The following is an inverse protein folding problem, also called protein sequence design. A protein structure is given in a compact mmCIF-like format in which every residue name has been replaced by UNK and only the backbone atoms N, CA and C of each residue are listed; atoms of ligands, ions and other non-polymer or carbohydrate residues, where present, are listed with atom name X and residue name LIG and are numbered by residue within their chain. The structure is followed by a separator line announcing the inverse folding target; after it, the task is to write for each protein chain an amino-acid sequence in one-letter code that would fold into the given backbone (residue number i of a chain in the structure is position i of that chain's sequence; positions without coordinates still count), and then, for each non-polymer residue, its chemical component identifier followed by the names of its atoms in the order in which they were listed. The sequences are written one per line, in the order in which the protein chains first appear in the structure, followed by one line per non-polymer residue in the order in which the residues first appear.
data_IF_595224270754
#
_entry.id   IF_595224270754
#
_cell.length_a   1.000
_cell.length_b   1.000
_cell.length_c   1.000
_cell.angle_alpha   90.00
_cell.angle_beta   90.00
_cell.angle_gamma   90.00
#
_symmetry.space_group_name_H-M   'P 1'
#
loop_
_entity.id
_entity.type
_entity.pdbx_description
1 polymer ?
#
# COMPACT_ATOMS: atom_id res chain seq x y z
N UNK A 1 0.02 -59.27 -38.55
CA UNK A 1 -0.18 -58.76 -39.90
C UNK A 1 0.47 -57.79 -40.27
N UNK A 2 1.88 -57.19 -40.63
CA UNK A 2 2.13 -55.32 -40.97
C UNK A 2 2.34 -55.48 -42.14
N UNK A 3 1.30 -54.80 -42.42
CA UNK A 3 2.02 -54.47 -44.15
C UNK A 3 2.69 -53.18 -44.10
N UNK A 4 3.73 -53.44 -44.90
CA UNK A 4 4.77 -52.44 -45.83
C UNK A 4 3.81 -52.22 -46.84
N UNK A 5 3.55 -50.48 -46.59
CA UNK A 5 3.66 -50.08 -48.30
C UNK A 5 4.18 -48.96 -48.48
N UNK A 6 5.58 -48.87 -49.00
CA UNK A 6 6.30 -47.76 -49.82
C UNK A 6 5.42 -47.40 -50.73
N UNK A 7 5.46 -45.95 -50.93
CA UNK A 7 5.25 -45.46 -52.53
C UNK A 7 5.62 -43.75 -52.40
N UNK A 8 6.48 -43.51 -53.29
CA UNK A 8 7.42 -42.75 -53.65
C UNK A 8 7.02 -40.86 -53.80
N UNK A 9 7.54 -40.30 -53.58
CA UNK A 9 7.73 -39.09 -54.56
C UNK A 9 6.86 -38.31 -55.45
N UNK A 10 6.45 -37.23 -55.07
CA UNK A 10 6.76 -35.94 -56.10
C UNK A 10 6.70 -34.41 -55.16
N UNK A 11 8.24 -33.82 -55.85
CA UNK A 11 8.25 -32.94 -55.53
C UNK A 11 7.76 -31.57 -56.02
N UNK A 12 6.72 -30.62 -55.74
CA UNK A 12 6.61 -29.35 -56.19
C UNK A 12 7.64 -28.32 -55.54
N UNK A 13 8.48 -27.70 -55.91
CA UNK A 13 9.13 -26.54 -56.12
C UNK A 13 8.17 -25.56 -56.69
N UNK A 14 7.38 -24.42 -55.58
CA UNK A 14 7.09 -23.27 -56.01
C UNK A 14 7.94 -22.45 -55.31
N UNK A 15 8.98 -21.46 -56.41
CA UNK A 15 9.52 -20.45 -55.56
C UNK A 15 8.83 -19.21 -55.39
N UNK A 16 8.73 -18.38 -54.50
CA UNK A 16 9.18 -16.88 -54.50
C UNK A 16 9.21 -16.28 -52.88
N UNK A 17 10.24 -15.84 -53.04
CA UNK A 17 11.33 -14.96 -52.18
C UNK A 17 10.37 -13.73 -51.93
N UNK A 18 9.17 -13.22 -50.92
CA UNK A 18 9.62 -12.09 -50.21
C UNK A 18 9.59 -11.77 -48.56
N UNK A 19 10.02 -10.85 -48.63
CA UNK A 19 10.82 -10.20 -47.22
C UNK A 19 10.01 -10.19 -45.99
N UNK A 20 10.68 -10.39 -44.47
CA UNK A 20 10.14 -9.86 -43.44
C UNK A 20 8.90 -9.92 -42.68
N UNK A 21 9.02 -10.27 -41.40
CA UNK A 21 9.77 -10.68 -40.28
C UNK A 21 9.09 -11.79 -39.76
N UNK A 22 9.51 -12.51 -38.40
CA UNK A 22 9.01 -13.67 -38.24
C UNK A 22 8.05 -12.42 -36.76
N UNK A 23 6.88 -12.79 -37.03
CA UNK A 23 6.22 -12.45 -35.49
C UNK A 23 6.60 -13.41 -34.71
N UNK A 24 7.78 -12.72 -33.99
CA UNK A 24 7.57 -14.02 -32.35
C UNK A 24 5.69 -13.50 -31.85
N UNK A 25 5.71 -14.59 -31.64
CA UNK A 25 4.35 -14.48 -30.01
C UNK A 25 5.49 -13.63 -28.77
N UNK A 26 5.63 -12.60 -28.91
CA UNK A 26 5.50 -11.63 -27.62
C UNK A 26 4.57 -12.30 -26.52
N UNK A 27 4.64 -13.11 -25.99
CA UNK A 27 3.59 -13.61 -24.54
C UNK A 27 3.89 -12.11 -24.00
N UNK A 28 2.94 -11.51 -24.40
CA UNK A 28 2.54 -10.08 -22.93
C UNK A 28 2.26 -10.43 -22.25
N UNK A 29 3.75 -10.54 -21.37
CA UNK A 29 3.19 -11.00 -19.72
C UNK A 29 2.75 -9.49 -19.58
N UNK A 30 1.32 -9.26 -19.47
CA UNK A 30 1.00 -7.92 -19.03
C UNK A 30 1.33 -7.94 -17.81
N UNK A 31 1.98 -7.44 -17.49
CA UNK A 31 3.03 -6.26 -16.47
C UNK A 31 1.31 -6.12 -15.56
N UNK A 32 0.78 -6.69 -14.91
CA UNK A 32 0.13 -6.46 -13.51
C UNK A 32 0.97 -5.26 -13.03
N UNK A 33 0.29 -4.23 -13.49
CA UNK A 33 0.51 -3.02 -12.55
C UNK A 33 -0.37 -3.61 -11.62
N UNK A 34 0.57 -3.58 -10.98
CA UNK A 34 0.45 -3.75 -9.15
C UNK A 34 0.19 -2.58 -8.61
N UNK A 35 -1.63 -2.06 -8.06
CA UNK A 35 -1.64 -1.31 -7.74
C UNK A 35 -1.40 -0.99 -6.24
N UNK A 36 -0.19 -1.24 -6.30
CA UNK A 36 0.14 -1.12 -4.73
C UNK A 36 -0.23 -0.05 -3.70
N UNK A 37 -1.55 -1.10 -2.94
CA UNK A 37 -2.13 0.43 -1.85
C UNK A 37 -0.96 0.72 -1.10
N UNK A 38 -1.24 2.15 -1.26
CA UNK A 38 -0.13 2.80 -0.24
C UNK A 38 -1.09 3.71 0.57
N UNK A 39 -0.08 4.17 1.82
CA UNK A 39 -0.88 4.48 2.90
C UNK A 39 0.02 6.09 3.15
N UNK A 40 -1.05 6.57 3.37
CA UNK A 40 0.05 8.13 3.65
C UNK A 40 -0.49 8.60 5.44
N UNK A 41 0.88 9.32 5.84
CA UNK A 41 0.83 9.68 7.02
C UNK A 41 1.50 11.25 7.35
N UNK A 42 1.19 11.69 8.46
CA UNK A 42 1.94 12.86 8.92
C UNK A 42 1.72 12.84 10.16
N UNK A 43 3.09 13.73 10.57
CA UNK A 43 3.84 14.00 12.19
C UNK A 43 3.57 15.54 12.06
N UNK A 44 3.32 16.27 13.45
CA UNK A 44 4.02 17.33 13.96
C UNK A 44 5.84 17.68 13.86
N UNK A 45 6.57 18.17 13.25
CA UNK A 45 8.25 18.13 13.23
C UNK A 45 8.50 18.63 14.54
N UNK A 46 8.88 17.60 15.49
CA UNK A 46 9.02 18.32 17.12
C UNK A 46 10.21 19.68 16.99
N UNK A 47 11.09 20.13 15.92
CA UNK A 47 12.00 21.14 15.61
C UNK A 47 11.14 22.27 15.82
N UNK A 48 9.56 21.85 14.85
CA UNK A 48 8.74 23.08 14.81
C UNK A 48 7.94 23.71 15.97
N UNK A 49 8.30 24.76 16.32
CA UNK A 49 7.82 25.72 17.71
C UNK A 49 6.41 26.20 17.52
N UNK A 50 6.21 26.02 16.34
CA UNK A 50 4.54 26.59 16.11
C UNK A 50 3.28 25.53 16.63
N UNK A 51 2.48 25.77 16.84
CA UNK A 51 1.35 24.52 17.38
C UNK A 51 0.27 24.63 16.51
N UNK A 52 -0.60 23.67 16.48
CA UNK A 52 -1.88 23.38 16.02
C UNK A 52 -2.02 24.15 14.25
N UNK A 53 -3.20 24.95 14.20
CA UNK A 53 -2.99 25.68 13.11
C UNK A 53 -2.14 26.52 12.41
N UNK A 54 -1.14 26.87 13.12
CA UNK A 54 -0.10 28.18 13.02
C UNK A 54 1.02 26.77 12.04
N UNK A 55 1.09 25.64 12.05
CA UNK A 55 1.80 24.45 11.37
C UNK A 55 1.54 23.98 9.88
N UNK A 56 2.05 24.39 9.10
CA UNK A 56 1.25 24.42 7.84
C UNK A 56 2.22 22.74 7.44
N UNK A 57 1.08 22.71 6.12
CA UNK A 57 1.45 20.94 5.93
C UNK A 57 3.17 20.53 5.11
N UNK A 58 3.82 22.07 4.87
CA UNK A 58 4.88 21.78 4.28
C UNK A 58 6.32 21.92 5.57
N UNK A 59 5.53 22.14 7.05
CA UNK A 59 6.51 21.81 8.16
C UNK A 59 6.37 20.46 8.89
N UNK A 60 5.55 20.11 8.34
CA UNK A 60 5.00 18.44 8.87
C UNK A 60 6.30 17.80 8.21
N UNK A 61 6.05 16.43 8.87
CA UNK A 61 6.72 15.52 8.60
C UNK A 61 5.69 14.88 7.90
N UNK A 62 5.99 13.75 6.87
CA UNK A 62 5.22 12.97 6.15
C UNK A 62 6.06 11.48 5.77
N UNK A 63 5.21 10.48 5.57
CA UNK A 63 5.59 9.58 5.01
C UNK A 63 4.01 8.34 4.72
N UNK A 64 4.90 8.05 3.20
CA UNK A 64 4.22 6.95 2.21
C UNK A 64 4.21 5.29 2.72
N UNK A 65 3.71 4.52 2.97
CA UNK A 65 3.87 3.70 3.34
C UNK A 65 3.09 2.55 2.57
N UNK A 66 4.09 1.92 1.75
CA UNK A 66 3.24 0.83 0.78
C UNK A 66 3.00 -0.80 1.29
N UNK A 67 2.36 -1.53 0.21
CA UNK A 67 1.88 -2.77 0.50
C UNK A 67 2.98 -3.32 1.00
N UNK A 68 2.62 -4.53 2.16
CA UNK A 68 3.49 -5.90 2.37
C UNK A 68 4.89 -4.94 2.86
N UNK A 69 5.18 -3.35 3.56
CA UNK A 69 6.14 -2.57 3.97
C UNK A 69 6.08 -2.36 5.25
N UNK A 70 7.49 -1.55 5.94
CA UNK A 70 7.24 -1.58 7.40
C UNK A 70 8.63 -0.01 6.72
N UNK A 71 7.97 1.10 8.08
CA UNK A 71 8.66 2.14 8.05
C UNK A 71 8.59 2.56 9.64
N UNK A 72 10.04 3.62 10.13
CA UNK A 72 9.71 4.06 10.66
C UNK A 72 9.57 5.31 11.02
N UNK A 73 8.31 5.83 11.93
CA UNK A 73 8.13 7.08 11.79
C UNK A 73 7.74 8.26 12.91
N UNK A 74 8.59 9.45 13.01
CA UNK A 74 8.31 9.44 14.60
C UNK A 74 8.18 8.66 16.27
N UNK A 75 9.63 7.64 15.88
CA UNK A 75 10.44 7.24 17.35
C UNK A 75 8.82 5.72 17.18
N UNK A 76 8.24 5.36 16.19
CA UNK A 76 7.20 3.96 15.77
C UNK A 76 7.31 3.31 13.82
N UNK A 77 7.43 2.23 14.73
CA UNK A 77 7.32 1.23 13.48
C UNK A 77 5.82 1.26 13.11
N UNK A 78 5.93 1.23 11.81
CA UNK A 78 4.60 1.42 11.22
C UNK A 78 4.57 -0.20 9.84
N UNK A 79 3.50 -0.33 10.16
CA UNK A 79 3.56 -1.83 9.24
C UNK A 79 2.35 -1.50 8.23
N UNK A 80 2.32 -1.73 6.89
CA UNK A 80 0.86 -2.58 5.78
C UNK A 80 1.01 -3.73 5.62
N UNK A 81 0.04 -4.33 6.03
CA UNK A 81 -0.67 -5.49 5.56
C UNK A 81 0.78 -6.94 6.16
N UNK A 82 1.71 -6.34 6.83
CA UNK A 82 2.87 -7.09 7.19
C UNK A 82 3.16 -7.17 8.71
N UNK A 83 2.13 -8.06 9.40
CA UNK A 83 1.84 -7.68 10.97
C UNK A 83 3.21 -8.22 11.57
N UNK A 84 3.70 -6.88 12.60
CA UNK A 84 5.31 -7.58 13.37
C UNK A 84 4.60 -7.04 14.84
N UNK A 85 4.83 -8.11 15.43
CA UNK A 85 4.69 -7.96 17.03
C UNK A 85 5.47 -6.47 17.52
N UNK A 86 4.87 -5.72 18.30
CA UNK A 86 5.35 -4.61 18.94
C UNK A 86 5.39 -3.20 18.19
N UNK A 87 4.68 -3.59 16.93
CA UNK A 87 4.76 -2.50 15.91
C UNK A 87 3.52 -1.89 15.62
N UNK A 88 2.79 -1.02 14.98
CA UNK A 88 1.46 -0.12 14.87
C UNK A 88 1.10 -0.92 13.35
N UNK A 89 0.34 -1.53 13.51
CA UNK A 89 -0.15 -2.37 12.05
C UNK A 89 -1.73 -2.03 11.57
N UNK A 90 -1.42 -1.79 9.96
CA UNK A 90 -2.12 -1.43 9.23
C UNK A 90 -2.83 -2.45 8.53
N UNK A 91 -4.24 -3.05 8.18
CA UNK A 91 -3.95 -3.78 7.22
C UNK A 91 -4.96 -3.31 6.55
N UNK A 92 -5.30 -4.07 5.53
CA UNK A 92 -6.61 -3.60 4.49
C UNK A 92 -7.35 -5.05 4.12
N UNK A 93 -8.92 -4.34 4.03
CA UNK A 93 -9.47 -5.74 4.08
C UNK A 93 -11.00 -5.65 3.64
N UNK A 94 -11.32 -5.54 2.72
CA UNK A 94 -12.84 -5.04 2.00
C UNK A 94 -13.04 -3.86 1.75
N UNK A 95 -11.70 -2.75 1.05
CA UNK A 95 -11.83 -1.68 0.55
C UNK A 95 -11.15 -0.93 2.26
N UNK A 96 -11.41 -1.50 3.29
CA UNK A 96 -11.29 -0.73 4.87
C UNK A 96 -10.00 -0.86 4.82
N UNK A 97 -9.51 0.06 5.99
CA UNK A 97 -8.07 0.14 6.61
C UNK A 97 -8.63 -0.15 8.25
N UNK A 98 -7.77 -1.35 8.75
CA UNK A 98 -7.75 -0.94 10.09
C UNK A 98 -6.43 -0.94 10.69
N UNK A 99 -6.56 -0.92 11.79
CA UNK A 99 -4.97 -0.64 12.65
C UNK A 99 -5.27 -1.19 14.08
N UNK A 100 -4.14 -1.59 14.67
CA UNK A 100 -3.71 -2.40 15.87
C UNK A 100 -2.49 -1.92 15.88
N UNK A 101 -2.46 -1.47 17.60
CA UNK A 101 -1.32 -0.92 18.24
C UNK A 101 -1.01 -1.70 19.27
N UNK A 102 0.48 -1.78 19.56
CA UNK A 102 0.96 -2.47 21.37
C UNK A 102 0.09 -1.93 22.86
N UNK A 103 0.04 -0.47 22.12
CA UNK A 103 0.00 0.31 23.60
C UNK A 103 -1.82 1.33 23.02
N UNK A 104 -2.81 1.52 24.18
CA UNK A 104 -3.55 2.14 24.26
C UNK A 104 -3.48 3.44 23.35
N UNK A 105 -4.44 4.08 22.59
CA UNK A 105 -4.25 5.35 22.09
C UNK A 105 -5.09 5.74 21.76
N UNK A 106 -5.50 7.40 21.72
CA UNK A 106 -7.14 8.38 21.53
C UNK A 106 -6.99 8.34 20.38
N UNK A 107 -7.65 7.75 19.70
CA UNK A 107 -8.59 8.89 18.38
C UNK A 107 -9.51 9.15 17.97
N UNK A 108 -9.16 10.55 17.17
CA UNK A 108 -9.81 11.55 16.91
C UNK A 108 -9.98 12.10 15.56
N UNK A 109 -11.32 12.20 14.66
CA UNK A 109 -10.91 12.95 13.86
C UNK A 109 -10.13 14.69 13.59
N UNK A 110 -9.30 14.85 12.35
CA UNK A 110 -8.79 15.58 12.02
C UNK A 110 -9.44 16.22 10.57
N UNK A 111 -9.93 17.68 10.92
CA UNK A 111 -10.09 18.67 11.96
C UNK A 111 -10.91 17.90 13.25
N UNK A 112 -10.77 18.34 14.24
CA UNK A 112 -12.17 17.62 15.14
C UNK A 112 -13.66 18.16 14.99
N UNK A 113 -13.85 17.08 14.87
CA UNK A 113 -15.69 17.40 14.57
C UNK A 113 -16.37 17.66 15.76
N UNK A 114 -17.52 18.94 15.73
CA UNK A 114 -17.90 19.54 16.82
C UNK A 114 -18.66 18.50 17.68
N UNK A 115 -18.95 18.15 18.48
CA UNK A 115 -19.79 16.84 18.84
C UNK A 115 -19.27 15.76 19.12
N UNK A 116 -18.50 15.53 18.63
CA UNK A 116 -17.66 14.06 18.50
C UNK A 116 -16.84 13.65 19.30
N UNK A 117 -17.03 13.29 20.28
CA UNK A 117 -15.73 13.13 21.18
C UNK A 117 -14.50 12.14 20.63
N UNK A 118 -13.34 12.10 21.07
CA UNK A 118 -12.51 11.42 20.94
C UNK A 118 -12.60 9.82 21.66
N UNK A 119 -12.14 8.54 21.12
CA UNK A 119 -12.40 7.14 21.24
C UNK A 119 -11.17 6.76 21.40
N UNK A 120 -11.14 6.25 23.43
CA UNK A 120 -10.13 5.43 23.90
C UNK A 120 -9.75 3.87 23.06
N UNK A 121 -8.97 3.55 22.42
CA UNK A 121 -8.68 2.45 22.00
C UNK A 121 -7.70 1.90 22.81
N UNK A 122 -8.15 0.35 23.22
CA UNK A 122 -7.13 -0.70 24.30
C UNK A 122 -6.11 -0.82 23.07
N UNK A 123 -5.01 -1.50 24.27
CA UNK A 123 -3.65 -1.98 23.47
C UNK A 123 -4.22 -3.45 22.85
N UNK A 124 -3.63 -3.83 21.79
CA UNK A 124 -4.13 -4.58 20.57
C UNK A 124 -5.54 -4.89 20.27
N UNK A 125 -6.23 -3.83 20.60
CA UNK A 125 -7.72 -3.75 19.79
C UNK A 125 -7.36 -3.57 18.33
N UNK A 126 -8.18 -4.64 17.51
CA UNK A 126 -8.33 -3.67 16.01
C UNK A 126 -8.86 -3.03 16.18
N UNK A 127 -9.11 -2.13 15.33
CA UNK A 127 -10.10 -1.06 15.14
C UNK A 127 -10.02 -0.43 13.59
N UNK A 128 -11.09 0.07 13.30
CA UNK A 128 -11.58 0.70 12.05
C UNK A 128 -10.55 2.20 11.77
N UNK A 129 -9.66 2.46 10.58
CA UNK A 129 -9.15 4.24 10.50
C UNK A 129 -10.08 4.44 9.22
N UNK A 130 -10.60 5.77 9.79
CA UNK A 130 -10.96 6.40 8.35
C UNK A 130 -10.01 7.66 8.45
N UNK A 131 -9.85 8.35 6.62
CA UNK A 131 -8.89 9.20 6.80
C UNK A 131 -8.78 10.15 7.68
N UNK A 132 -7.81 10.94 7.64
CA UNK A 132 -8.18 12.40 8.41
C UNK A 132 -8.00 11.78 10.10
N UNK A 133 -7.76 10.56 10.02
CA UNK A 133 -7.55 10.43 11.90
C UNK A 133 -6.58 10.74 12.57
N UNK A 134 -6.03 11.08 13.62
CA UNK A 134 -5.50 11.33 14.55
C UNK A 134 -5.37 10.41 15.20
N UNK A 135 -4.72 9.26 15.47
CA UNK A 135 -3.78 8.57 16.07
C UNK A 135 -2.67 9.12 17.69
N UNK A 136 -3.46 9.31 18.94
CA UNK A 136 -2.69 10.17 19.99
C UNK A 136 -2.01 9.15 20.77
N UNK A 137 -0.58 8.77 20.78
CA UNK A 137 0.11 8.08 21.57
C UNK A 137 0.62 9.22 22.78
N UNK A 138 1.18 8.87 24.11
CA UNK A 138 1.32 9.44 25.12
C UNK A 138 2.43 10.48 24.97
N UNK A 139 3.39 10.24 23.61
CA UNK A 139 4.44 11.01 23.65
C UNK A 139 4.25 11.42 21.73
N UNK A 140 3.46 10.79 21.04
CA UNK A 140 3.19 11.00 19.67
C UNK A 140 2.14 10.59 18.89
N UNK A 141 1.82 11.59 17.87
CA UNK A 141 0.96 12.14 17.55
C UNK A 141 0.64 11.87 15.71
N UNK A 142 0.07 10.79 15.27
CA UNK A 142 0.43 10.52 13.55
C UNK A 142 -0.80 10.36 13.79
N UNK A 143 -0.67 11.50 12.82
CA UNK A 143 -1.87 11.43 11.12
C UNK A 143 -2.13 10.29 10.04
N UNK A 144 -3.37 9.79 10.48
CA UNK A 144 -3.55 9.13 9.09
C UNK A 144 -4.29 10.05 7.94
N UNK A 145 -3.11 10.12 7.16
CA UNK A 145 -4.19 11.06 6.17
C UNK A 145 -5.00 10.65 5.48
N UNK A 146 -4.61 9.40 4.39
CA UNK A 146 -5.55 8.23 3.83
C UNK A 146 -5.15 7.48 2.79
N UNK A 147 -5.28 7.03 1.83
CA UNK A 147 -4.78 6.31 0.55
C UNK A 147 -3.64 7.55 -0.46
N UNK A 148 -2.69 7.08 -0.34
CA UNK A 148 -1.81 7.66 -1.51
C UNK A 148 -1.97 7.05 -3.00
N UNK A 149 -1.61 8.20 -3.64
CA UNK A 149 -1.53 8.03 -5.21
C UNK A 149 -0.61 7.52 -5.55
#
# INVERSE_FOLDING_TARGET
MIKNLLFASVILLITSCTSNPKTEEEVMVESLVENSLTLEFASKNPEVKKEGTHVSASEMLHLSLTDNSQSDFVGKTLTLNNTIEGAINFSSRNDSIFCNAPTSLILMSMPPKPGVLPSTIAANAEFYVTPMSLLKFESVNIMFVGLGE
#
